data_IF_865207936202
#
_entry.id   IF_865207936202
#
_cell.length_a   1.000
_cell.length_b   1.000
_cell.length_c   1.000
_cell.angle_alpha   90.00
_cell.angle_beta   90.00
_cell.angle_gamma   90.00
#
_symmetry.space_group_name_H-M   'P 1'
#
loop_
_entity.id
_entity.type
_entity.pdbx_description
1 polymer ?
#
# COMPACT_ATOMS: atom_id res chain seq x y z
N UNK A 1 -61.51 6.91 -6.19
CA UNK A 1 -61.09 5.35 -5.39
C UNK A 1 -59.93 4.96 -6.83
N UNK A 2 -58.83 5.30 -6.40
CA UNK A 2 -57.77 5.71 -7.12
C UNK A 2 -56.47 4.44 -7.14
N UNK A 3 -55.61 4.19 -8.43
CA UNK A 3 -54.83 2.87 -8.69
C UNK A 3 -53.76 3.02 -7.28
N UNK A 4 -53.84 2.91 -6.21
CA UNK A 4 -52.66 3.79 -5.27
C UNK A 4 -52.36 2.93 -4.21
N UNK A 5 -52.77 1.87 -4.05
CA UNK A 5 -52.43 0.74 -2.93
C UNK A 5 -52.22 -0.63 -3.98
N UNK A 6 -51.77 -0.52 -5.27
CA UNK A 6 -51.30 -1.75 -5.51
C UNK A 6 -49.70 -1.57 -5.28
N UNK A 7 -49.41 -0.88 -5.71
CA UNK A 7 -47.53 -0.45 -5.31
C UNK A 7 -46.74 -0.65 -4.35
N UNK A 8 -48.18 -0.32 -3.12
CA UNK A 8 -47.72 -0.75 -1.54
C UNK A 8 -47.09 -1.90 -1.40
N UNK A 9 -47.49 -3.31 -1.96
CA UNK A 9 -47.45 -4.70 -2.11
C UNK A 9 -46.16 -5.29 -2.69
N UNK A 10 -45.63 -4.92 -3.78
CA UNK A 10 -44.65 -5.53 -4.09
C UNK A 10 -43.41 -4.97 -3.81
N UNK A 11 -43.02 -4.49 -2.67
CA UNK A 11 -42.12 -3.79 -2.17
C UNK A 11 -41.41 -5.02 -0.74
N UNK A 12 -42.24 -5.52 -0.40
CA UNK A 12 -42.11 -6.49 1.12
C UNK A 12 -41.81 -7.82 1.04
N UNK A 13 -41.43 -8.19 -0.36
CA UNK A 13 -40.97 -9.95 -0.47
C UNK A 13 -39.58 -9.77 -1.22
N UNK A 14 -38.48 -9.26 -0.76
CA UNK A 14 -37.16 -10.24 -1.23
C UNK A 14 -36.32 -9.60 -0.01
N UNK A 15 -36.44 -9.18 1.37
CA UNK A 15 -35.44 -9.32 2.24
C UNK A 15 -35.42 -10.63 2.39
N UNK A 16 -35.47 -11.66 1.81
CA UNK A 16 -34.84 -13.32 1.76
C UNK A 16 -33.05 -13.15 2.59
N UNK A 17 -33.53 -12.97 3.67
CA UNK A 17 -32.25 -13.69 4.08
C UNK A 17 -30.71 -14.38 3.47
N UNK A 18 -29.89 -13.51 3.12
CA UNK A 18 -28.70 -13.35 3.26
C UNK A 18 -28.27 -13.39 4.75
N UNK A 19 -28.95 -14.28 5.41
CA UNK A 19 -27.68 -14.85 6.22
C UNK A 19 -26.41 -15.14 5.37
N UNK A 20 -25.59 -14.71 4.92
CA UNK A 20 -24.56 -15.13 4.81
C UNK A 20 -23.55 -15.76 5.69
N UNK A 21 -23.46 -16.84 5.68
CA UNK A 21 -22.26 -17.82 7.00
C UNK A 21 -21.04 -16.93 6.58
N UNK A 22 -20.90 -16.03 7.52
CA UNK A 22 -19.95 -15.71 7.78
C UNK A 22 -19.24 -16.51 8.49
N UNK A 23 -18.19 -17.54 8.26
CA UNK A 23 -16.85 -18.23 8.44
C UNK A 23 -16.64 -16.85 9.24
N UNK A 24 -16.32 -17.32 10.82
CA UNK A 24 -15.27 -16.26 11.92
C UNK A 24 -14.59 -15.81 11.51
N UNK A 25 -14.01 -14.86 11.02
CA UNK A 25 -12.38 -14.75 11.01
C UNK A 25 -11.46 -15.39 11.91
N UNK A 26 -12.00 -15.51 12.94
CA UNK A 26 -11.63 -16.49 14.50
C UNK A 26 -11.58 -17.71 14.01
N UNK A 27 -12.24 -17.95 13.39
CA UNK A 27 -12.06 -19.94 12.99
C UNK A 27 -11.01 -20.08 11.77
N UNK A 28 -10.30 -19.00 11.04
CA UNK A 28 -9.33 -19.21 9.92
C UNK A 28 -7.95 -18.95 10.76
N UNK A 29 -8.04 -17.96 11.65
CA UNK A 29 -6.82 -17.31 12.59
C UNK A 29 -6.83 -18.36 13.82
N UNK A 30 -7.29 -18.83 14.77
CA UNK A 30 -7.43 -19.14 15.69
C UNK A 30 -5.68 -19.52 16.02
N UNK A 31 -5.02 -20.31 15.30
CA UNK A 31 -3.64 -19.92 15.57
C UNK A 31 -2.81 -19.33 15.24
N UNK A 32 -3.33 -18.28 14.43
CA UNK A 32 -2.09 -17.04 13.44
C UNK A 32 -1.97 -15.67 14.27
N UNK A 33 -1.39 -14.98 14.89
CA UNK A 33 -0.86 -14.06 15.36
C UNK A 33 -0.81 -12.82 14.05
N UNK A 34 -1.65 -13.00 13.06
CA UNK A 34 -1.67 -11.95 11.96
C UNK A 34 -1.46 -10.45 12.19
N UNK A 35 -1.43 -10.06 13.37
CA UNK A 35 -1.88 -8.89 14.13
C UNK A 35 -0.85 -7.70 13.32
N UNK A 36 0.54 -8.01 13.34
CA UNK A 36 1.57 -7.51 12.58
C UNK A 36 2.29 -7.62 11.84
N UNK A 37 2.10 -8.18 10.72
CA UNK A 37 3.43 -8.89 9.96
C UNK A 37 4.69 -7.39 9.36
N UNK A 38 4.31 -6.35 10.04
CA UNK A 38 5.40 -5.47 10.21
C UNK A 38 5.67 -5.36 11.50
N UNK A 39 5.74 -5.65 12.47
CA UNK A 39 6.04 -5.71 14.27
C UNK A 39 7.19 -6.45 14.19
N UNK A 40 8.19 -5.99 14.97
CA UNK A 40 9.05 -6.58 15.64
C UNK A 40 9.07 -7.24 17.35
N UNK A 41 7.84 -6.28 17.50
CA UNK A 41 7.71 -7.03 19.41
C UNK A 41 6.56 -8.11 19.46
N UNK A 42 5.57 -8.59 18.40
CA UNK A 42 4.66 -9.83 18.37
C UNK A 42 5.60 -11.24 18.42
N UNK A 43 6.71 -11.02 19.42
CA UNK A 43 7.55 -12.34 20.06
C UNK A 43 7.51 -12.84 20.82
N UNK A 44 6.49 -11.73 22.10
CA UNK A 44 6.59 -11.99 23.22
C UNK A 44 5.21 -12.85 23.92
N UNK A 45 4.26 -13.08 23.32
CA UNK A 45 2.62 -13.33 23.86
C UNK A 45 1.82 -14.13 22.86
N UNK A 46 2.25 -15.35 22.83
CA UNK A 46 2.01 -17.13 22.89
C UNK A 46 2.29 -17.65 23.15
N UNK A 47 2.42 -18.70 24.07
CA UNK A 47 3.12 -19.66 24.11
C UNK A 47 2.47 -21.06 23.87
N UNK A 48 2.88 -21.74 22.16
CA UNK A 48 2.43 -22.38 22.12
C UNK A 48 2.28 -22.20 20.78
N UNK A 49 3.80 -23.09 20.09
CA UNK A 49 4.14 -23.51 18.87
C UNK A 49 3.96 -22.38 17.73
N UNK A 50 4.51 -21.12 17.73
CA UNK A 50 4.19 -20.63 16.78
C UNK A 50 5.36 -20.95 15.80
N UNK A 51 4.83 -21.52 14.70
CA UNK A 51 5.98 -21.30 13.51
C UNK A 51 6.42 -20.32 13.66
N UNK A 52 7.96 -20.11 13.41
CA UNK A 52 8.56 -19.07 13.30
C UNK A 52 8.64 -18.52 12.21
N UNK A 53 7.68 -17.18 12.85
CA UNK A 53 6.80 -16.09 12.12
C UNK A 53 8.19 -15.58 11.33
N UNK A 54 8.61 -15.83 9.67
CA UNK A 54 9.46 -14.27 9.81
C UNK A 54 8.42 -13.42 9.22
N UNK A 55 8.94 -11.95 10.51
CA UNK A 55 7.97 -11.11 10.69
C UNK A 55 9.20 -10.56 9.09
N UNK A 56 8.11 -9.52 8.24
CA UNK A 56 8.21 -9.43 7.24
C UNK A 56 8.84 -8.39 7.71
N UNK A 57 10.55 -8.06 7.78
CA UNK A 57 11.55 -6.67 7.78
C UNK A 57 11.51 -6.23 6.61
N UNK A 58 10.84 -5.00 6.39
CA UNK A 58 11.29 -4.27 5.25
C UNK A 58 12.10 -3.08 5.38
N UNK A 59 13.22 -3.05 6.58
CA UNK A 59 14.12 -2.59 7.24
C UNK A 59 14.45 -0.82 5.80
N UNK A 60 14.89 -1.40 4.42
CA UNK A 60 15.00 -0.34 3.82
C UNK A 60 14.47 -1.16 2.27
N UNK A 61 13.19 -0.50 1.68
CA UNK A 61 12.98 -1.41 0.61
C UNK A 61 13.85 -0.53 -0.78
N UNK A 62 14.73 -1.24 -1.54
CA UNK A 62 15.26 -0.65 -2.57
C UNK A 62 14.75 -0.78 -3.62
N UNK A 63 14.52 -0.38 -4.89
CA UNK A 63 13.83 0.21 -6.77
C UNK A 63 14.97 0.42 -7.22
N UNK A 64 15.73 -0.25 -8.28
CA UNK A 64 16.48 0.57 -8.94
C UNK A 64 16.70 1.88 -9.30
N UNK A 65 15.64 2.03 -10.27
CA UNK A 65 15.25 3.37 -11.03
C UNK A 65 14.04 3.22 -11.23
N UNK A 66 13.17 4.84 -11.26
CA UNK A 66 11.95 5.18 -11.48
C UNK A 66 11.83 6.58 -12.36
N UNK A 67 11.25 6.47 -13.05
CA UNK A 67 11.74 8.33 -13.77
C UNK A 67 9.94 8.58 -14.90
N UNK A 68 10.19 9.28 -15.25
CA UNK A 68 8.95 9.86 -16.02
C UNK A 68 9.36 11.54 -16.59
N UNK A 69 8.51 11.91 -17.41
CA UNK A 69 8.32 12.68 -18.49
C UNK A 69 7.23 13.18 -18.50
N UNK A 70 6.44 13.99 -18.01
CA UNK A 70 4.78 14.36 -17.76
C UNK A 70 4.54 16.29 -17.69
N UNK A 71 4.25 16.79 -18.36
CA UNK A 71 3.99 18.31 -18.61
C UNK A 71 5.33 18.91 -18.33
N UNK A 72 6.14 18.25 -18.92
CA UNK A 72 7.64 19.23 -19.45
C UNK A 72 7.92 19.28 -18.71
N UNK A 73 8.05 18.24 -17.43
CA UNK A 73 9.21 18.08 -16.29
C UNK A 73 9.55 16.43 -16.52
N UNK A 74 10.91 16.11 -17.13
CA UNK A 74 11.18 15.01 -16.82
C UNK A 74 12.15 14.71 -15.62
N UNK A 75 12.17 13.63 -15.09
CA UNK A 75 12.99 13.77 -13.44
C UNK A 75 13.30 11.89 -13.57
N UNK A 76 14.26 11.31 -13.73
CA UNK A 76 14.75 9.82 -13.27
C UNK A 76 15.63 10.16 -11.90
N UNK A 77 14.53 9.30 -11.35
CA UNK A 77 15.77 8.36 -9.78
C UNK A 77 15.94 7.30 -10.13
N UNK A 78 17.33 7.08 -9.14
CA UNK A 78 18.14 5.58 -9.06
C UNK A 78 18.60 5.47 -7.72
N UNK A 79 18.54 4.25 -7.54
CA UNK A 79 18.95 3.98 -5.91
C UNK A 79 17.88 4.28 -4.74
N UNK A 80 16.78 4.13 -5.17
CA UNK A 80 15.65 4.79 -4.48
C UNK A 80 15.53 3.68 -3.18
N UNK A 81 15.28 4.03 -2.36
CA UNK A 81 15.16 3.41 -0.91
C UNK A 81 14.23 3.92 -0.38
N UNK A 82 13.44 3.07 -0.03
CA UNK A 82 12.09 3.83 0.86
C UNK A 82 12.28 2.87 2.57
N UNK A 83 12.30 3.73 3.44
CA UNK A 83 12.59 3.89 4.59
C UNK A 83 11.12 3.87 5.29
N UNK A 84 11.02 3.37 7.04
CA UNK A 84 10.06 3.44 7.71
C UNK A 84 8.84 2.62 7.10
N UNK A 85 9.31 1.50 6.74
CA UNK A 85 8.23 0.18 6.50
C UNK A 85 7.91 -0.68 7.79
N UNK A 86 8.53 -0.77 8.53
CA UNK A 86 9.06 -1.73 9.54
C UNK A 86 7.96 -0.78 10.71
N UNK A 87 8.01 0.51 10.71
CA UNK A 87 7.15 0.83 11.69
C UNK A 87 5.78 1.61 11.57
N UNK A 88 4.92 0.58 10.39
CA UNK A 88 4.07 0.78 9.78
C UNK A 88 2.94 0.21 10.68
N UNK A 89 1.81 1.10 10.97
CA UNK A 89 0.80 0.67 11.46
C UNK A 89 -0.22 0.13 10.50
N UNK A 90 -0.82 -1.52 11.29
CA UNK A 90 -1.87 -1.88 10.31
C UNK A 90 -3.25 -1.59 10.83
N UNK A 91 -4.25 -0.76 9.88
CA UNK A 91 -5.44 -0.18 10.12
C UNK A 91 -6.31 -1.14 9.60
N UNK A 92 -5.72 -2.14 8.24
CA UNK A 92 -7.34 -3.21 8.16
C UNK A 92 -6.18 -4.44 7.43
N UNK A 93 -6.57 -5.19 8.05
CA UNK A 93 -6.05 -6.65 7.55
C UNK A 93 -7.26 -7.85 7.21
N UNK A 94 -8.27 -8.41 6.40
CA UNK A 94 -8.82 -8.96 6.41
C UNK A 94 -9.29 -10.16 4.83
N UNK A 95 -9.48 -10.93 5.15
CA UNK A 95 -9.54 -11.73 3.71
C UNK A 95 -11.93 -11.70 3.59
N UNK A 96 -12.10 -11.40 2.64
CA UNK A 96 -13.75 -11.38 2.37
C UNK A 96 -13.76 -12.93 1.27
N UNK A 97 -14.25 -14.32 1.87
CA UNK A 97 -14.00 -15.81 1.12
C UNK A 97 -15.50 -15.22 0.11
N UNK A 98 -16.55 -14.38 0.59
CA UNK A 98 -17.46 -14.42 -0.46
C UNK A 98 -16.85 -13.68 -1.61
N UNK A 99 -16.60 -12.49 -1.34
CA UNK A 99 -15.87 -11.67 -3.30
C UNK A 99 -14.60 -12.08 -3.00
N UNK A 100 -13.87 -13.33 -2.61
CA UNK A 100 -12.80 -13.37 -2.98
C UNK A 100 -11.52 -12.11 -2.75
N UNK A 101 -11.86 -11.61 -1.85
CA UNK A 101 -10.79 -10.62 -1.87
C UNK A 101 -10.14 -10.39 -0.58
N UNK A 102 -8.53 -10.03 -0.59
CA UNK A 102 -8.15 -9.53 0.72
C UNK A 102 -7.28 -8.45 0.80
N UNK A 103 -8.16 -7.54 2.19
CA UNK A 103 -7.57 -6.27 2.08
C UNK A 103 -6.84 -6.26 3.21
N UNK A 104 -5.68 -4.80 2.82
CA UNK A 104 -4.84 -4.61 3.60
C UNK A 104 -4.53 -3.05 3.62
N UNK A 105 -4.93 -2.67 4.37
CA UNK A 105 -4.85 -1.15 4.69
C UNK A 105 -3.72 -0.99 5.81
N UNK A 106 -2.73 -0.01 6.02
CA UNK A 106 -1.74 0.16 6.84
C UNK A 106 -1.32 1.93 6.54
N UNK A 107 -0.71 2.25 7.26
CA UNK A 107 -0.02 3.79 7.83
C UNK A 107 1.45 3.57 8.04
N UNK A 108 2.18 4.72 8.06
CA UNK A 108 3.18 5.09 8.26
C UNK A 108 4.13 6.31 7.78
N UNK A 109 4.99 6.50 8.49
CA UNK A 109 5.84 7.48 8.05
C UNK A 109 6.94 6.93 7.03
N UNK A 110 7.37 8.12 6.34
CA UNK A 110 8.09 7.26 5.07
C UNK A 110 9.17 7.99 4.28
N UNK A 111 10.82 8.00 4.74
CA UNK A 111 11.65 8.49 3.85
C UNK A 111 12.08 7.84 2.83
N UNK A 112 11.62 8.34 1.71
CA UNK A 112 12.57 8.29 0.54
C UNK A 112 13.97 9.24 0.15
N UNK A 113 14.70 8.06 -0.42
CA UNK A 113 16.16 9.12 -0.55
C UNK A 113 16.55 8.26 -1.82
N UNK A 114 17.05 8.66 -2.59
CA UNK A 114 17.29 8.68 -4.16
C UNK A 114 18.34 9.23 -4.87
N UNK A 115 19.42 9.33 -5.81
CA UNK A 115 20.13 10.02 -6.50
C UNK A 115 19.51 10.22 -8.32
N UNK A 116 19.12 11.87 -8.25
CA UNK A 116 18.06 12.31 -9.24
C UNK A 116 18.92 12.70 -10.52
N UNK A 117 17.90 13.00 -11.69
CA UNK A 117 18.21 14.18 -12.91
C UNK A 117 17.31 14.17 -13.28
N UNK A 118 16.89 15.52 -12.93
CA UNK A 118 16.08 16.57 -13.43
C UNK A 118 16.19 17.41 -14.65
N UNK A 119 15.23 18.13 -15.45
CA UNK A 119 15.09 18.63 -17.02
C UNK A 119 13.79 19.07 -17.11
N UNK A 120 13.81 20.03 -17.69
CA UNK A 120 12.31 21.11 -18.33
C UNK A 120 12.38 21.63 -17.29
N UNK A 121 10.64 22.01 -16.77
CA UNK A 121 10.09 22.96 -16.37
C UNK A 121 8.73 22.32 -15.40
N UNK A 122 8.74 22.65 -14.35
CA UNK A 122 7.95 22.89 -13.00
C UNK A 122 7.57 23.87 -12.25
N UNK A 123 6.02 24.21 -12.95
CA UNK A 123 5.39 25.28 -12.39
C UNK A 123 6.16 26.70 -13.02
N UNK A 124 5.59 26.32 -14.43
CA UNK A 124 6.76 27.29 -15.26
C UNK A 124 7.95 27.85 -14.82
N UNK A 125 8.78 27.18 -14.34
CA UNK A 125 10.19 27.61 -13.28
C UNK A 125 11.17 26.97 -14.87
N UNK A 126 11.95 26.75 -15.31
CA UNK A 126 12.92 25.78 -15.92
C UNK A 126 13.57 24.95 -14.26
N UNK A 127 13.98 23.92 -14.28
CA UNK A 127 14.87 23.19 -13.65
C UNK A 127 15.70 22.19 -14.88
N UNK A 128 17.26 22.22 -14.59
CA UNK A 128 17.89 21.57 -14.41
C UNK A 128 18.92 21.42 -13.70
N UNK A 129 18.67 19.98 -12.76
CA UNK A 129 19.62 19.51 -11.56
C UNK A 129 20.33 18.22 -11.60
N UNK A 130 20.88 17.78 -10.73
CA UNK A 130 21.44 16.66 -10.38
C UNK A 130 22.02 16.60 -9.72
N UNK A 131 21.74 15.46 -9.09
CA UNK A 131 22.09 15.26 -7.40
C UNK A 131 21.26 14.08 -6.34
N UNK A 132 21.20 14.56 -4.89
CA UNK A 132 20.78 13.44 -4.22
C UNK A 132 19.23 14.28 -3.97
N UNK A 133 18.12 13.61 -3.49
CA UNK A 133 16.48 13.62 -3.02
C UNK A 133 16.72 12.97 -1.93
N UNK A 134 15.91 13.72 -0.95
CA UNK A 134 15.07 13.29 0.21
C UNK A 134 13.76 13.63 0.40
N UNK A 135 12.94 12.78 0.46
CA UNK A 135 11.14 13.24 0.56
C UNK A 135 10.99 12.25 1.84
N UNK A 136 10.68 12.99 2.57
CA UNK A 136 9.61 13.08 3.99
C UNK A 136 8.10 12.78 3.47
N UNK A 137 7.68 11.66 4.21
CA UNK A 137 5.97 12.10 3.57
C UNK A 137 5.56 11.33 5.33
N UNK A 138 4.79 12.31 5.66
CA UNK A 138 4.31 11.87 7.34
C UNK A 138 2.84 11.22 6.92
N UNK A 139 2.74 9.92 7.75
CA UNK A 139 1.30 9.37 7.56
C UNK A 139 0.81 9.46 6.20
N UNK A 140 1.47 8.96 5.50
CA UNK A 140 1.35 7.94 4.63
C UNK A 140 0.53 6.84 4.69
N UNK A 141 -0.62 6.44 4.07
CA UNK A 141 -1.87 5.31 4.42
C UNK A 141 -1.50 4.72 2.96
N UNK A 142 -1.67 3.55 3.19
CA UNK A 142 -1.31 2.83 1.77
C UNK A 142 -2.24 1.84 1.88
N UNK A 143 -3.32 1.48 1.08
CA UNK A 143 -4.50 0.14 1.00
C UNK A 143 -4.16 -0.73 -0.25
N UNK A 144 -4.12 -1.60 -0.25
CA UNK A 144 -4.11 -3.07 -1.14
C UNK A 144 -5.28 -4.00 -0.98
N UNK A 145 -6.11 -3.32 -2.19
CA UNK A 145 -7.05 -4.89 -2.79
C UNK A 145 -6.68 -5.60 -3.46
N UNK A 146 -6.74 -7.27 -2.65
CA UNK A 146 -5.98 -7.83 -3.64
C UNK A 146 -7.09 -9.46 -3.93
N UNK A 147 -7.31 -9.45 -4.90
CA UNK A 147 -8.05 -10.64 -5.69
C UNK A 147 -7.52 -11.62 -5.57
N UNK A 148 -8.04 -12.40 -4.98
CA UNK A 148 -7.21 -14.39 -5.01
C UNK A 148 -8.32 -15.38 -5.37
N UNK A 149 -7.72 -16.67 -5.11
CA UNK A 149 -8.50 -17.95 -5.19
C UNK A 149 -8.22 -18.53 -4.25
N UNK A 150 -8.91 -20.11 -4.06
CA UNK A 150 -8.33 -20.94 -3.36
C UNK A 150 -8.10 -22.32 -4.53
N UNK A 151 -6.97 -22.56 -4.14
CA UNK A 151 -6.12 -23.77 -5.46
C UNK A 151 -5.96 -24.19 -3.72
N UNK A 152 -6.28 -25.99 -4.56
CA UNK A 152 -6.32 -27.31 -3.94
C UNK A 152 -4.69 -27.60 -4.15
N UNK A 153 -3.83 -28.04 -3.76
CA UNK A 153 -2.65 -28.66 -3.35
C UNK A 153 -2.84 -30.10 -2.69
N UNK A 154 -2.74 -31.08 -3.48
CA UNK A 154 -3.34 -32.51 -2.44
C UNK A 154 -4.63 -32.47 -1.67
N UNK A 155 -4.29 -33.12 -0.84
CA UNK A 155 -5.55 -32.65 0.52
C UNK A 155 -5.71 -31.31 1.33
N UNK A 156 -4.79 -30.35 0.73
CA UNK A 156 -4.74 -28.79 1.13
C UNK A 156 -5.62 -28.07 0.11
N UNK A 157 -5.82 -27.06 0.96
CA UNK A 157 -6.42 -25.60 0.29
C UNK A 157 -5.71 -24.66 0.80
N UNK A 158 -5.15 -23.85 0.13
CA UNK A 158 -4.58 -22.47 0.02
C UNK A 158 -5.07 -21.31 -0.74
N UNK A 159 -4.78 -20.62 -0.13
CA UNK A 159 -4.91 -18.95 -0.90
C UNK A 159 -4.12 -18.44 -2.16
N UNK A 160 -4.44 -18.32 -3.36
CA UNK A 160 -3.49 -18.11 -4.18
C UNK A 160 -4.17 -17.01 -4.66
N UNK A 161 -2.87 -15.35 -4.16
CA UNK A 161 -3.58 -14.15 -4.81
C UNK A 161 -3.04 -14.48 -6.46
N UNK A 162 -3.93 -13.59 -6.62
CA UNK A 162 -3.66 -13.29 -8.40
C UNK A 162 -3.52 -11.80 -8.80
N UNK A 163 -3.81 -10.48 -8.38
CA UNK A 163 -3.16 -9.26 -8.75
C UNK A 163 -3.36 -8.86 -7.74
N UNK A 164 -3.41 -7.03 -8.12
CA UNK A 164 -3.75 -6.45 -6.80
C UNK A 164 -3.94 -5.01 -7.42
N UNK A 165 -4.31 -4.10 -6.58
CA UNK A 165 -4.79 -2.73 -6.80
C UNK A 165 -4.29 -2.10 -5.83
N UNK A 166 -4.00 -1.02 -5.74
CA UNK A 166 -3.88 -0.42 -4.55
C UNK A 166 -3.94 1.12 -4.59
N UNK A 167 -4.03 1.97 -3.74
CA UNK A 167 -4.15 3.40 -3.51
C UNK A 167 -3.16 4.07 -2.43
N UNK A 168 -3.15 4.94 -2.42
CA UNK A 168 -2.17 5.57 -0.79
C UNK A 168 -2.67 6.97 -1.16
N UNK A 169 -2.47 7.60 -0.02
CA UNK A 169 -2.80 9.04 0.36
C UNK A 169 -2.15 10.06 1.56
N UNK A 170 -1.47 10.44 1.11
CA UNK A 170 0.02 11.44 1.87
C UNK A 170 -1.34 12.24 2.81
N UNK A 171 -1.47 11.88 4.18
CA UNK A 171 -2.46 12.58 5.19
C UNK A 171 -1.80 14.18 5.39
N UNK A 172 -0.72 13.87 6.01
CA UNK A 172 -0.24 14.96 6.77
C UNK A 172 0.38 15.98 6.09
N UNK A 173 1.76 15.38 5.89
CA UNK A 173 2.55 16.20 4.98
C UNK A 173 3.98 15.49 4.35
N UNK A 174 4.10 16.35 3.00
CA UNK A 174 5.26 16.00 2.35
C UNK A 174 6.20 17.25 2.51
N UNK A 175 7.63 16.71 2.55
CA UNK A 175 8.79 17.37 2.61
C UNK A 175 9.66 17.11 1.75
N UNK A 176 10.07 18.29 0.50
CA UNK A 176 11.19 17.19 -0.52
C UNK A 176 12.40 18.55 -0.20
N UNK A 177 13.91 17.44 -0.49
CA UNK A 177 14.80 18.43 -0.25
C UNK A 177 15.74 17.75 -1.69
N UNK A 178 16.37 18.88 -2.38
CA UNK A 178 16.66 18.68 -3.60
C UNK A 178 17.93 19.08 -3.59
N UNK A 179 19.00 18.44 -3.01
CA UNK A 179 20.40 19.12 -3.20
C UNK A 179 20.93 19.17 -4.95
N UNK A 180 20.91 20.44 -4.99
CA UNK A 180 22.00 21.00 -6.40
C UNK A 180 20.62 21.11 -7.49
N UNK A 181 19.30 21.40 -7.35
CA UNK A 181 18.51 21.24 -8.09
C UNK A 181 18.60 22.48 -9.24
N UNK A 182 19.20 23.80 -8.89
CA UNK A 182 19.60 24.31 -9.87
C UNK A 182 21.13 24.32 -9.46
N UNK A 183 22.39 24.13 -10.57
CA UNK A 183 23.83 24.10 -10.27
C UNK A 183 24.37 25.64 -10.09
N UNK A 184 23.92 26.50 -10.49
CA UNK A 184 24.20 28.14 -10.53
C UNK A 184 23.34 28.85 -9.94
N UNK A 185 22.35 28.42 -9.32
CA UNK A 185 21.93 29.87 -8.64
C UNK A 185 21.06 28.75 -7.46
N UNK A 186 21.69 29.56 -5.90
CA UNK A 186 21.13 29.31 -4.48
C UNK A 186 19.71 29.68 -4.25
N UNK A 187 19.60 30.86 -4.37
CA UNK A 187 18.05 31.70 -4.46
C UNK A 187 17.00 30.46 -5.38
N UNK A 188 17.62 30.59 -6.44
CA UNK A 188 16.56 29.90 -7.52
C UNK A 188 16.19 28.03 -7.06
N UNK A 189 17.37 27.55 -6.33
CA UNK A 189 17.14 26.30 -5.92
C UNK A 189 15.93 26.70 -4.84
N UNK A 190 16.10 27.63 -3.84
CA UNK A 190 15.56 27.59 -2.41
C UNK A 190 13.81 27.83 -2.88
N UNK A 191 13.39 28.81 -3.93
CA UNK A 191 12.50 28.95 -4.41
C UNK A 191 11.47 28.13 -4.85
N UNK A 192 12.10 27.10 -5.65
CA UNK A 192 11.71 26.27 -6.32
C UNK A 192 11.62 25.01 -5.46
N UNK A 193 12.61 24.68 -4.18
CA UNK A 193 11.97 23.94 -3.70
C UNK A 193 10.88 24.08 -2.72
N UNK A 194 10.65 25.57 -2.27
CA UNK A 194 9.35 26.46 -1.65
C UNK A 194 8.29 26.36 -1.91
N UNK A 195 8.00 26.28 -3.87
CA UNK A 195 7.37 25.68 -4.11
C UNK A 195 6.87 24.69 -4.41
N UNK A 196 7.79 23.40 -4.84
CA UNK A 196 7.89 22.42 -4.16
C UNK A 196 6.76 21.97 -3.38
N UNK A 197 7.62 22.45 -1.84
CA UNK A 197 7.12 21.62 -0.36
C UNK A 197 5.78 22.55 -0.66
N UNK A 198 5.05 23.60 -0.70
CA UNK A 198 4.22 24.53 -0.91
C UNK A 198 3.04 23.77 -1.50
N UNK A 199 3.52 22.96 -2.66
CA UNK A 199 2.16 22.25 -3.33
C UNK A 199 2.74 20.43 -3.64
N UNK A 200 3.39 19.96 -2.14
CA UNK A 200 3.52 18.83 -2.49
C UNK A 200 2.21 17.57 -2.68
N UNK A 201 1.28 18.10 -2.09
CA UNK A 201 -0.34 17.35 -3.00
C UNK A 201 -0.10 17.33 -3.81
N UNK A 202 0.46 18.62 -5.03
CA UNK A 202 -0.14 18.23 -6.59
C UNK A 202 1.35 17.20 -6.77
N UNK A 203 1.88 17.52 -6.29
CA UNK A 203 3.54 16.68 -6.53
C UNK A 203 3.29 15.34 -6.22
N UNK A 204 2.69 14.75 -5.27
CA UNK A 204 2.70 13.32 -4.30
C UNK A 204 1.74 12.73 -5.30
N UNK A 205 0.21 13.52 -5.77
CA UNK A 205 -0.50 12.79 -6.69
C UNK A 205 -0.67 12.60 -8.07
N UNK A 206 0.57 13.59 -8.92
CA UNK A 206 0.50 13.71 -10.14
C UNK A 206 1.74 12.51 -10.46
N UNK A 207 2.90 12.76 -9.66
CA UNK A 207 4.02 11.95 -10.01
C UNK A 207 4.43 10.77 -9.31
N UNK A 208 3.92 11.00 -7.65
CA UNK A 208 4.00 9.93 -6.91
C UNK A 208 3.97 8.56 -7.29
N UNK A 209 3.24 8.41 -8.27
CA UNK A 209 2.52 6.79 -8.79
C UNK A 209 3.76 6.14 -9.07
N UNK A 210 4.38 6.88 -10.04
CA UNK A 210 5.78 6.20 -10.68
C UNK A 210 6.93 5.75 -9.46
N UNK A 211 7.04 6.37 -8.58
CA UNK A 211 8.06 5.79 -8.01
C UNK A 211 7.40 4.75 -6.96
N UNK A 212 6.39 4.57 -6.55
CA UNK A 212 5.05 3.35 -5.67
C UNK A 212 4.56 2.20 -6.32
N UNK A 213 4.56 2.56 -7.63
CA UNK A 213 4.22 1.19 -8.20
C UNK A 213 5.24 0.24 -8.54
N UNK A 214 6.44 0.22 -7.70
CA UNK A 214 7.58 -0.78 -7.78
C UNK A 214 7.56 -1.55 -6.56
N UNK A 215 7.41 -0.49 -5.34
CA UNK A 215 7.41 -0.47 -4.10
C UNK A 215 6.23 -1.31 -3.81
N UNK A 216 4.72 -1.31 -3.98
CA UNK A 216 3.85 -1.85 -4.41
C UNK A 216 4.07 -3.18 -4.72
N UNK A 217 4.14 -3.61 -5.72
CA UNK A 217 4.94 -4.88 -6.38
C UNK A 217 5.70 -5.26 -5.09
N UNK A 218 6.48 -4.65 -5.39
CA UNK A 218 7.46 -5.25 -3.86
C UNK A 218 6.89 -6.23 -2.71
N UNK A 219 5.48 -5.06 -2.22
CA UNK A 219 4.66 -5.52 -0.96
C UNK A 219 3.76 -6.45 -1.68
N UNK A 220 3.10 -6.47 -2.49
CA UNK A 220 2.18 -7.63 -3.10
C UNK A 220 3.12 -8.97 -2.99
N UNK A 221 4.76 -8.95 -3.61
CA UNK A 221 5.05 -10.40 -3.68
C UNK A 221 5.34 -10.96 -2.51
N UNK A 222 6.21 -9.96 -1.66
CA UNK A 222 6.06 -10.68 0.04
C UNK A 222 4.80 -10.60 0.79
N UNK A 223 3.51 -10.48 0.22
CA UNK A 223 2.47 -10.84 1.11
C UNK A 223 1.73 -12.33 0.17
N UNK A 224 2.19 -12.31 -0.89
CA UNK A 224 1.62 -13.75 -1.87
C UNK A 224 2.87 -14.95 -1.21
N UNK A 225 3.97 -14.36 -1.48
CA UNK A 225 4.92 -15.52 -0.77
C UNK A 225 4.48 -15.96 0.77
N UNK A 226 3.90 -15.04 1.35
CA UNK A 226 3.97 -15.26 2.75
C UNK A 226 2.38 -16.22 2.88
N UNK A 227 1.61 -15.97 2.34
CA UNK A 227 -0.30 -16.35 2.36
C UNK A 227 -0.07 -17.62 1.83
N UNK A 228 0.89 -17.75 0.54
CA UNK A 228 0.99 -19.22 0.09
C UNK A 228 1.72 -20.61 1.34
N UNK A 229 1.96 -19.66 2.04
CA UNK A 229 2.65 -21.21 3.42
C UNK A 229 1.92 -21.28 4.38
N UNK A 230 0.15 -20.69 4.20
CA UNK A 230 -0.46 -21.10 5.50
C UNK A 230 -2.16 -22.24 4.15
N UNK A 231 -1.94 -23.06 4.65
CA UNK A 231 -2.83 -24.01 4.23
C UNK A 231 -4.75 -23.90 5.07
N UNK A 232 -5.33 -22.97 4.06
CA UNK A 232 -6.63 -23.33 4.80
C UNK A 232 -6.81 -24.76 5.28
N UNK A 233 -7.30 -24.87 6.99
CA UNK A 233 -7.68 -25.80 8.07
C UNK A 233 -9.05 -25.98 7.27
N UNK A 234 -9.36 -27.39 7.23
CA UNK A 234 -10.52 -27.67 6.68
C UNK A 234 -11.84 -27.15 7.55
N UNK A 235 -12.80 -26.67 6.94
CA UNK A 235 -14.14 -25.98 7.36
C UNK A 235 -14.87 -26.37 8.18
N UNK A 236 -15.06 -28.02 8.57
CA UNK A 236 -15.48 -28.67 9.26
C UNK A 236 -15.50 -28.84 10.39
N UNK A 237 -14.70 -28.21 11.41
CA UNK A 237 -14.78 -27.87 12.83
C UNK A 237 -14.80 -26.54 13.09
N UNK A 238 -15.90 -26.12 12.26
CA UNK A 238 -16.51 -24.92 12.89
C UNK A 238 -17.89 -24.66 12.57
#
# INVERSE_FOLDING_TARGET
MGPLLYFALSVIQLSSILATEQIPLKCFLQDYNFFNIFDTSAVKTSSNVVPKTHSLHFDTVTVNSAGFDIDGWKHDGTNIKFQGLNDAILDEFGFNFTAKVLQLTFHTDMVVTYDYKSSGTLFSTPINGEGFAEVSLKNIQVSFIVPFDIKKDNDKKFIELKSFNYSYDIRDNATFKFLSLTSTNKELSESIEQQINQRWKYLTVHFGKVFYDSLAEKIFNVLKNYVMNFPLKNFGEC
#
